data_IF_377915451371
#
_entry.id   IF_377915451371
#
_cell.length_a   1.000
_cell.length_b   1.000
_cell.length_c   1.000
_cell.angle_alpha   90.00
_cell.angle_beta   90.00
_cell.angle_gamma   90.00
#
_symmetry.space_group_name_H-M   'P 1'
#
loop_
_entity.id
_entity.type
_entity.pdbx_description
1 polymer ?
#
# COMPACT_ATOMS: atom_id res chain seq x y z
N UNK A 1 1.85 -6.84 -8.65
CA UNK A 1 0.22 -6.33 -9.32
C UNK A 1 0.49 -5.34 -8.97
N UNK A 2 -0.12 -4.71 -10.49
CA UNK A 2 0.22 -2.84 -10.72
C UNK A 2 -1.25 -2.32 -10.12
N UNK A 3 -0.64 -0.96 -9.90
CA UNK A 3 -2.22 -0.58 -9.07
C UNK A 3 -3.17 -0.34 -9.97
N UNK A 4 -3.76 -0.71 -11.40
CA UNK A 4 -4.46 -0.67 -11.91
C UNK A 4 -5.32 -1.58 -11.88
N UNK A 5 -4.32 -2.99 -11.43
CA UNK A 5 -4.98 -4.40 -11.56
C UNK A 5 -5.82 -3.96 -10.23
N UNK A 6 -5.37 -3.84 -8.77
CA UNK A 6 -6.09 -3.44 -8.21
C UNK A 6 -7.53 -2.96 -8.09
N UNK A 7 -7.57 -1.84 -9.03
CA UNK A 7 -8.84 -1.41 -9.13
C UNK A 7 -9.81 -2.44 -9.84
N UNK A 8 -9.36 -3.22 -10.39
CA UNK A 8 -10.83 -4.35 -10.42
C UNK A 8 -11.20 -5.08 -9.18
N UNK A 9 -10.31 -5.76 -8.12
CA UNK A 9 -10.53 -6.13 -6.95
C UNK A 9 -11.44 -5.02 -5.83
N UNK A 10 -10.96 -3.73 -6.03
CA UNK A 10 -11.36 -2.71 -5.53
C UNK A 10 -12.81 -2.40 -5.58
N UNK A 11 -13.42 -2.83 -6.88
CA UNK A 11 -14.73 -2.63 -7.59
C UNK A 11 -15.54 -3.76 -6.91
N UNK A 12 -14.60 -5.08 -6.46
CA UNK A 12 -15.86 -6.20 -6.64
C UNK A 12 -15.76 -6.26 -4.98
N UNK A 13 -15.06 -5.25 -4.41
CA UNK A 13 -15.36 -4.66 -2.58
C UNK A 13 -14.21 -5.21 -1.80
N UNK A 14 -13.09 -5.21 -2.39
CA UNK A 14 -11.81 -5.29 -1.42
C UNK A 14 -11.28 -3.92 -0.85
N UNK A 15 -11.36 -3.93 0.44
CA UNK A 15 -11.46 -3.32 1.49
C UNK A 15 -10.21 -3.29 2.14
N UNK A 16 -9.26 -3.81 2.10
CA UNK A 16 -8.26 -4.78 2.87
C UNK A 16 -6.79 -5.04 2.04
N UNK A 17 -5.43 -4.36 2.56
CA UNK A 17 -4.60 -4.55 1.65
C UNK A 17 -3.71 -4.96 3.31
N UNK A 18 -2.96 -6.14 3.25
CA UNK A 18 -2.29 -6.72 4.15
C UNK A 18 -0.27 -5.85 4.61
N UNK A 19 0.03 -5.50 5.35
CA UNK A 19 1.47 -5.71 5.63
C UNK A 19 1.91 -4.76 4.31
N UNK A 20 1.37 -3.25 3.97
CA UNK A 20 2.12 -1.92 3.41
C UNK A 20 3.69 -2.36 3.00
N UNK A 21 3.95 -2.38 1.69
CA UNK A 21 5.36 -2.31 1.13
C UNK A 21 5.94 -3.77 0.99
N UNK A 22 5.24 -4.51 2.39
CA UNK A 22 6.34 -5.83 2.41
C UNK A 22 5.73 -7.11 1.32
N UNK A 23 6.11 -7.66 0.77
CA UNK A 23 6.02 -8.94 -0.59
C UNK A 23 5.01 -8.19 -1.52
N UNK A 24 5.13 -7.02 -1.90
CA UNK A 24 3.95 -6.51 -2.80
C UNK A 24 5.20 -5.22 -4.06
N UNK A 25 4.28 -5.32 -5.01
CA UNK A 25 4.58 -3.79 -6.15
C UNK A 25 4.97 -2.96 -4.92
N UNK A 26 6.21 -2.05 -5.19
CA UNK A 26 5.96 -1.10 -4.26
C UNK A 26 5.50 0.09 -5.10
N UNK A 27 6.38 1.44 -4.73
CA UNK A 27 6.16 2.66 -5.41
C UNK A 27 6.47 3.23 -6.81
N UNK A 28 6.33 2.94 -7.91
CA UNK A 28 7.46 3.15 -9.13
C UNK A 28 6.47 4.26 -10.16
N UNK A 29 7.34 5.02 -10.45
CA UNK A 29 6.97 6.52 -11.44
C UNK A 29 6.37 6.08 -12.81
N UNK A 30 6.93 4.98 -12.97
CA UNK A 30 6.21 4.50 -14.18
C UNK A 30 5.58 3.12 -14.35
N UNK A 31 5.19 2.40 -12.96
CA UNK A 31 4.82 1.25 -13.11
C UNK A 31 4.48 1.60 -11.77
N UNK A 32 2.88 1.83 -11.52
CA UNK A 32 2.28 2.40 -10.07
C UNK A 32 2.35 0.81 -9.34
N UNK A 33 3.03 0.38 -8.48
CA UNK A 33 2.85 -1.13 -7.92
C UNK A 33 1.26 -1.08 -6.88
N UNK A 34 0.80 -2.10 -6.64
CA UNK A 34 -0.17 -1.95 -5.55
C UNK A 34 0.28 -1.43 -3.98
N UNK A 35 1.29 -0.84 -3.78
CA UNK A 35 1.93 0.01 -2.59
C UNK A 35 1.20 1.71 -3.26
N UNK A 36 1.21 1.43 -4.19
CA UNK A 36 0.47 3.16 -4.65
C UNK A 36 -0.60 2.97 -4.42
N UNK A 37 -1.26 1.85 -4.59
CA UNK A 37 -3.18 1.77 -4.86
C UNK A 37 -3.34 1.84 -3.14
N UNK A 38 -2.73 1.10 -2.19
CA UNK A 38 -2.89 1.35 -1.01
C UNK A 38 -3.37 2.92 -0.47
N UNK A 39 -1.88 3.45 -1.03
CA UNK A 39 -1.79 4.83 -0.29
C UNK A 39 -2.67 5.79 -1.33
N UNK A 40 -3.40 5.45 -2.18
CA UNK A 40 -4.46 6.27 -2.98
C UNK A 40 -5.77 5.95 -2.66
N UNK A 41 -6.00 4.69 -2.01
CA UNK A 41 -7.21 4.54 -1.62
C UNK A 41 -7.56 4.64 -0.23
N UNK A 42 -8.29 6.11 0.40
CA UNK A 42 -8.94 6.42 1.50
C UNK A 42 -9.74 5.78 2.55
N UNK A 43 -10.53 4.57 1.64
CA UNK A 43 -11.58 3.64 2.18
C UNK A 43 -11.23 1.99 2.66
N UNK A 44 -10.39 2.20 2.41
CA UNK A 44 -9.46 0.67 1.94
C UNK A 44 -8.93 0.68 3.45
N UNK A 45 -8.68 -0.42 4.52
CA UNK A 45 -7.91 -0.54 5.42
C UNK A 45 -6.67 -1.40 4.91
N UNK A 46 -5.35 -0.26 5.61
CA UNK A 46 -4.02 -0.82 5.68
C UNK A 46 -3.13 -1.13 6.33
N UNK A 47 -2.99 -2.44 6.39
CA UNK A 47 -2.20 -2.76 7.89
C UNK A 47 -0.72 -2.06 7.32
N UNK A 48 -0.12 -2.36 8.62
CA UNK A 48 2.00 -1.73 8.62
C UNK A 48 2.45 -2.75 9.80
N UNK A 49 3.31 -3.20 9.56
CA UNK A 49 4.44 -3.51 10.37
C UNK A 49 4.90 -2.99 11.10
N UNK A 50 4.88 -2.30 12.31
CA UNK A 50 5.34 -1.01 12.89
C UNK A 50 7.13 -1.57 13.96
N UNK A 51 7.77 -2.33 13.46
CA UNK A 51 8.51 -2.84 14.46
C UNK A 51 10.47 -2.37 14.33
N UNK A 52 10.72 -1.65 13.11
CA UNK A 52 11.50 -0.73 12.63
C UNK A 52 12.74 -1.81 11.67
N UNK A 53 12.30 -3.12 11.46
CA UNK A 53 12.86 -3.86 10.61
C UNK A 53 12.26 -4.10 9.62
N UNK A 54 11.08 -4.26 9.23
CA UNK A 54 10.19 -4.44 7.92
C UNK A 54 9.47 -3.48 7.67
N UNK A 55 9.69 -2.25 8.22
CA UNK A 55 9.35 -0.79 7.66
C UNK A 55 10.22 0.01 8.62
N UNK A 56 11.14 0.96 7.93
CA UNK A 56 11.96 2.29 8.81
C UNK A 56 11.16 3.30 9.20
N UNK A 57 11.26 3.67 10.33
CA UNK A 57 10.69 5.18 11.03
C UNK A 57 10.15 5.99 9.87
N UNK A 58 11.16 6.50 9.23
CA UNK A 58 11.05 7.64 7.99
C UNK A 58 9.72 6.88 7.28
N UNK A 59 9.71 6.06 6.86
CA UNK A 59 8.66 5.41 6.02
C UNK A 59 7.24 5.40 6.76
N UNK A 60 7.14 4.68 7.98
CA UNK A 60 6.27 4.90 9.04
C UNK A 60 5.52 6.66 9.17
N UNK A 61 6.38 7.15 9.58
CA UNK A 61 6.14 9.09 9.14
C UNK A 61 5.38 8.88 8.13
N UNK A 62 5.94 8.84 7.24
CA UNK A 62 5.46 9.46 5.58
C UNK A 62 4.22 8.47 5.68
N UNK A 63 3.55 7.42 6.11
CA UNK A 63 2.64 6.87 6.01
C UNK A 63 1.37 7.17 7.17
N UNK A 64 2.34 8.09 8.08
CA UNK A 64 0.86 8.46 8.57
C UNK A 64 0.59 10.14 8.92
N UNK A 65 1.70 10.33 8.31
CA UNK A 65 1.93 12.50 8.21
C UNK A 65 0.77 12.89 7.06
N UNK A 66 0.55 11.56 6.13
CA UNK A 66 -0.20 12.09 4.58
C UNK A 66 -1.42 11.46 4.71
#
# INVERSE_FOLDING_TARGET
>A
MEAEEFEKDYKLGAAHITHLFNAMSGVDHKRPGLATAALNHKDVLVEVISDGIHVQPEILKFVFDH
#
